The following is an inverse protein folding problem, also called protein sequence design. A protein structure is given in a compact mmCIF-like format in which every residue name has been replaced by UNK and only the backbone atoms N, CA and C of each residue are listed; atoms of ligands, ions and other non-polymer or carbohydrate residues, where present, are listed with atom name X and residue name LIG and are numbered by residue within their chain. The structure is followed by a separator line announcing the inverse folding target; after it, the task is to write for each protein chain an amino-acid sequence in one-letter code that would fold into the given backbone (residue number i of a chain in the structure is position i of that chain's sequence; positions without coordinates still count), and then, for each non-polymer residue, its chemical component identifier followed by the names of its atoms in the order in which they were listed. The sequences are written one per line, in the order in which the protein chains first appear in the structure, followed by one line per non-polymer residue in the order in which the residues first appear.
data_IF_916683078114
#
_entry.id   IF_916683078114
#
_cell.length_a   1.000
_cell.length_b   1.000
_cell.length_c   1.000
_cell.angle_alpha   90.00
_cell.angle_beta   90.00
_cell.angle_gamma   90.00
#
_symmetry.space_group_name_H-M   'P 1'
#
loop_
_entity.id
_entity.type
_entity.pdbx_description
1 polymer ?
#
# COMPACT_ATOMS: atom_id res chain seq x y z
N UNK A 1 94.22 10.79 -28.01
CA UNK A 1 92.76 9.65 -28.95
C UNK A 1 91.73 9.49 -28.10
N UNK A 2 90.35 9.47 -29.23
CA UNK A 2 89.08 9.33 -28.66
C UNK A 2 89.16 8.26 -27.50
N UNK A 3 87.56 8.03 -26.62
CA UNK A 3 86.93 7.47 -26.39
C UNK A 3 86.17 8.20 -25.15
N UNK A 4 84.86 9.14 -25.28
CA UNK A 4 83.38 8.73 -24.96
C UNK A 4 83.15 7.39 -23.55
N UNK A 5 82.59 7.91 -23.04
CA UNK A 5 80.82 8.67 -22.89
C UNK A 5 79.93 8.59 -22.48
N UNK A 6 79.52 10.03 -22.60
CA UNK A 6 77.94 10.15 -21.31
C UNK A 6 77.28 9.01 -20.55
N UNK A 7 77.05 10.47 -18.89
CA UNK A 7 75.86 9.72 -18.23
C UNK A 7 74.76 9.59 -18.42
N UNK A 8 74.23 8.33 -17.83
CA UNK A 8 72.73 7.82 -18.33
C UNK A 8 71.80 7.99 -17.09
N UNK A 9 71.04 9.22 -17.16
CA UNK A 9 69.78 9.18 -15.91
C UNK A 9 68.91 8.23 -16.27
N UNK A 10 68.68 6.94 -15.09
CA UNK A 10 68.10 5.99 -14.73
C UNK A 10 66.80 6.71 -14.42
N UNK A 11 66.15 7.69 -14.86
CA UNK A 11 64.77 8.17 -13.62
C UNK A 11 63.57 7.99 -14.75
N UNK A 12 62.61 7.68 -13.92
CA UNK A 12 61.19 7.31 -14.87
C UNK A 12 60.66 6.23 -15.64
N UNK A 13 61.04 5.11 -14.77
CA UNK A 13 59.53 3.77 -14.92
C UNK A 13 59.22 3.41 -14.05
N UNK A 14 58.27 4.36 -12.99
CA UNK A 14 57.49 4.34 -12.08
C UNK A 14 56.13 4.29 -13.34
N UNK A 15 55.89 3.63 -13.72
CA UNK A 15 54.63 3.05 -14.40
C UNK A 15 53.43 2.82 -13.24
N UNK A 16 52.93 4.00 -13.06
CA UNK A 16 52.06 3.65 -12.12
C UNK A 16 51.05 2.72 -12.12
N UNK A 17 51.08 1.31 -11.79
CA UNK A 17 50.26 0.26 -11.58
C UNK A 17 48.88 0.88 -10.66
N UNK A 18 48.53 1.62 -10.98
CA UNK A 18 47.32 2.05 -10.33
C UNK A 18 46.19 2.01 -11.15
N UNK A 19 45.07 1.12 -10.85
CA UNK A 19 44.16 0.92 -11.62
C UNK A 19 43.17 2.12 -12.36
N UNK A 20 42.99 2.26 -13.53
CA UNK A 20 42.30 3.82 -13.70
C UNK A 20 41.39 4.17 -12.96
N UNK A 21 41.24 5.63 -12.91
CA UNK A 21 40.12 5.98 -11.80
C UNK A 21 39.62 6.85 -12.40
N UNK A 22 38.08 7.40 -12.26
CA UNK A 22 37.12 8.06 -12.43
C UNK A 22 38.11 9.75 -12.43
N UNK A 23 37.79 10.65 -12.95
CA UNK A 23 38.08 12.36 -13.14
C UNK A 23 36.49 12.54 -13.20
N UNK A 24 36.06 12.62 -12.11
CA UNK A 24 34.83 13.60 -12.27
C UNK A 24 34.77 15.33 -12.11
N UNK A 25 35.91 15.40 -12.45
CA UNK A 25 36.09 17.05 -12.16
C UNK A 25 35.61 18.42 -13.22
N UNK A 26 35.19 17.83 -14.64
CA UNK A 26 34.30 18.37 -15.46
C UNK A 26 33.79 16.80 -16.17
N UNK A 27 32.72 17.07 -16.99
CA UNK A 27 32.01 16.27 -17.96
C UNK A 27 32.42 15.46 -18.74
N UNK A 28 33.49 15.97 -19.13
CA UNK A 28 34.54 15.39 -20.23
C UNK A 28 35.51 14.86 -20.02
N UNK A 29 36.16 15.21 -19.02
CA UNK A 29 37.23 14.17 -18.09
C UNK A 29 36.43 12.93 -17.16
N UNK A 30 35.12 13.09 -16.75
CA UNK A 30 34.16 11.85 -16.38
C UNK A 30 34.06 11.10 -17.84
N UNK A 31 33.65 11.43 -18.90
CA UNK A 31 33.45 10.76 -20.05
C UNK A 31 34.82 9.70 -20.59
N UNK A 32 35.71 10.81 -20.58
CA UNK A 32 37.18 10.32 -21.05
C UNK A 32 37.77 8.94 -20.03
N UNK A 33 37.30 8.84 -18.83
CA UNK A 33 38.08 8.69 -17.88
C UNK A 33 37.29 7.45 -17.90
N UNK A 34 35.65 7.42 -17.59
CA UNK A 34 34.94 6.44 -18.15
C UNK A 34 34.98 5.45 -19.01
N UNK A 35 35.69 5.73 -19.75
CA UNK A 35 36.00 5.09 -21.37
C UNK A 35 37.02 4.03 -20.63
N UNK A 36 38.42 4.79 -20.12
CA UNK A 36 39.28 4.28 -19.94
C UNK A 36 39.14 3.37 -18.67
N UNK A 37 38.49 3.02 -17.99
CA UNK A 37 37.99 2.31 -16.45
C UNK A 37 37.67 1.31 -17.69
N UNK A 38 36.42 1.44 -18.21
CA UNK A 38 36.02 0.61 -18.72
C UNK A 38 36.59 -0.49 -19.94
N UNK A 39 37.50 0.20 -20.62
CA UNK A 39 38.16 -0.75 -21.58
C UNK A 39 39.00 -1.90 -21.12
N UNK A 40 39.27 -1.84 -19.98
CA UNK A 40 40.19 -2.44 -18.64
C UNK A 40 39.17 -3.53 -18.44
N UNK A 41 38.21 -3.62 -18.45
CA UNK A 41 36.77 -4.42 -17.88
C UNK A 41 36.55 -5.44 -19.36
N UNK A 42 36.06 -7.01 -18.13
CA UNK A 42 35.20 -7.63 -19.33
C UNK A 42 33.70 -7.42 -19.37
N UNK A 43 33.51 -7.92 -20.25
CA UNK A 43 31.86 -7.39 -20.89
C UNK A 43 31.14 -7.51 -19.80
N UNK A 44 31.21 -8.37 -18.96
CA UNK A 44 29.81 -8.59 -17.58
C UNK A 44 30.82 -7.35 -16.55
N UNK A 45 31.96 -7.33 -16.50
CA UNK A 45 32.11 -5.90 -15.44
C UNK A 45 31.83 -4.69 -15.96
N UNK A 46 31.76 -4.68 -17.27
CA UNK A 46 31.82 -2.99 -18.16
C UNK A 46 30.19 -2.88 -18.00
N UNK A 47 28.90 -3.98 -18.15
CA UNK A 47 27.40 -3.96 -17.70
C UNK A 47 27.21 -3.43 -16.12
N UNK A 48 27.93 -4.09 -15.11
CA UNK A 48 27.87 -3.98 -13.68
C UNK A 48 28.90 -2.87 -13.54
N UNK A 49 29.89 -2.40 -14.16
CA UNK A 49 30.50 -0.79 -13.70
C UNK A 49 29.33 0.54 -13.81
N UNK A 50 28.94 0.09 -15.44
CA UNK A 50 27.61 1.16 -15.83
C UNK A 50 26.66 0.93 -14.73
N UNK A 51 26.16 0.28 -14.36
CA UNK A 51 24.41 0.35 -13.57
C UNK A 51 25.47 0.68 -12.01
N UNK A 52 26.45 0.07 -11.59
CA UNK A 52 27.20 0.44 -10.34
C UNK A 52 27.24 2.38 -10.19
N UNK A 53 27.93 3.08 -11.01
CA UNK A 53 27.60 4.55 -11.76
C UNK A 53 26.24 5.21 -11.73
N UNK A 54 25.41 4.52 -12.33
CA UNK A 54 24.46 5.02 -12.25
C UNK A 54 23.58 5.03 -10.57
N UNK A 55 23.56 3.90 -10.12
CA UNK A 55 23.17 3.59 -8.61
C UNK A 55 23.54 4.42 -7.82
N UNK A 56 24.80 4.73 -8.06
CA UNK A 56 25.46 5.27 -7.12
C UNK A 56 24.87 7.10 -7.37
N UNK A 57 25.04 7.27 -8.65
CA UNK A 57 24.68 9.00 -8.89
C UNK A 57 23.12 8.93 -8.12
N UNK A 58 22.20 8.18 -8.77
CA UNK A 58 21.31 8.38 -8.51
C UNK A 58 20.67 8.31 -7.02
N UNK A 59 21.54 7.70 -5.66
CA UNK A 59 21.32 7.29 -4.90
C UNK A 59 21.57 8.52 -4.02
N UNK A 60 22.48 9.23 -4.34
CA UNK A 60 22.99 10.90 -3.69
C UNK A 60 22.20 11.91 -4.04
N UNK A 61 20.91 11.38 -4.91
CA UNK A 61 19.91 12.92 -5.28
C UNK A 61 19.52 12.74 -4.32
N UNK A 62 19.42 13.98 -3.15
CA UNK A 62 18.37 14.40 -2.15
C UNK A 62 17.88 15.58 -3.28
N UNK A 63 16.20 14.78 -3.99
CA UNK A 63 15.24 15.21 -4.35
C UNK A 63 14.61 17.03 -3.84
N UNK A 64 14.95 16.82 -2.30
CA UNK A 64 14.24 17.85 -1.88
C UNK A 64 15.26 19.02 -1.69
N UNK A 65 14.79 19.95 -2.47
CA UNK A 65 15.48 21.57 -2.32
C UNK A 65 16.35 21.61 -2.97
N UNK A 66 17.23 20.78 -3.58
CA UNK A 66 18.60 21.26 -4.26
C UNK A 66 18.54 21.34 -5.48
N UNK A 67 19.61 22.38 -5.92
CA UNK A 67 19.55 23.16 -7.30
C UNK A 67 19.93 22.07 -8.20
N UNK A 68 19.96 22.05 -9.79
CA UNK A 68 20.75 20.94 -10.43
C UNK A 68 22.33 20.81 -9.99
N UNK A 69 23.10 21.98 -9.98
CA UNK A 69 23.73 22.36 -9.83
C UNK A 69 24.91 22.11 -8.86
N UNK A 70 23.82 21.92 -7.57
CA UNK A 70 24.23 21.33 -6.44
C UNK A 70 24.57 19.78 -6.09
N UNK A 71 23.77 19.43 -7.08
CA UNK A 71 23.00 17.76 -7.33
C UNK A 71 24.30 17.19 -8.17
N UNK A 72 24.97 18.01 -9.27
CA UNK A 72 25.62 17.84 -10.20
C UNK A 72 26.95 17.52 -9.16
N UNK A 73 27.52 18.27 -8.51
CA UNK A 73 28.79 18.35 -7.48
C UNK A 73 28.52 17.34 -6.53
N UNK A 74 27.48 17.07 -6.13
CA UNK A 74 27.43 16.13 -5.06
C UNK A 74 27.95 14.47 -5.64
N UNK A 75 26.92 14.05 -6.94
CA UNK A 75 27.73 13.34 -7.91
C UNK A 75 28.84 13.05 -8.33
N UNK A 76 29.29 13.95 -8.53
CA UNK A 76 30.76 14.09 -8.69
C UNK A 76 31.59 14.07 -7.82
N UNK A 77 31.29 14.69 -6.95
CA UNK A 77 32.42 14.35 -5.30
C UNK A 77 32.21 12.76 -5.01
N UNK A 78 31.18 12.36 -4.90
CA UNK A 78 30.96 11.12 -5.02
C UNK A 78 31.85 9.64 -5.60
N UNK A 79 32.16 10.43 -6.96
CA UNK A 79 33.05 9.32 -8.01
C UNK A 79 34.11 9.64 -8.37
N UNK A 80 34.53 11.27 -8.25
CA UNK A 80 36.27 11.59 -8.43
C UNK A 80 37.01 10.76 -7.81
N UNK A 81 38.08 10.26 -8.32
CA UNK A 81 39.30 9.72 -7.83
C UNK A 81 38.87 7.89 -7.61
N UNK A 82 37.52 7.15 -7.54
CA UNK A 82 36.98 6.21 -7.67
C UNK A 82 37.84 5.05 -8.73
N UNK A 83 38.15 4.45 -8.01
CA UNK A 83 38.44 3.10 -9.16
C UNK A 83 37.06 2.10 -9.43
N UNK A 84 37.23 0.84 -10.17
CA UNK A 84 35.54 0.18 -10.77
C UNK A 84 35.35 -0.48 -9.21
N UNK A 85 36.72 -1.24 -8.96
CA UNK A 85 36.61 -1.58 -7.48
C UNK A 85 35.93 -0.86 -6.28
N UNK A 86 36.69 0.01 -6.12
CA UNK A 86 35.93 1.08 -5.32
C UNK A 86 34.50 1.45 -5.19
N UNK A 87 34.09 1.58 -6.98
CA UNK A 87 32.66 1.85 -7.02
C UNK A 87 32.25 1.01 -6.88
N UNK A 88 31.99 -0.10 -7.58
CA UNK A 88 31.35 -2.20 -6.76
C UNK A 88 31.46 -1.84 -5.19
N UNK A 89 32.10 -1.65 -4.52
CA UNK A 89 32.20 -1.67 -3.05
C UNK A 89 31.16 -0.99 -2.54
N UNK A 90 31.18 0.35 -2.99
CA UNK A 90 30.19 1.36 -2.60
C UNK A 90 28.77 0.89 -3.39
N UNK A 91 28.64 0.84 -4.40
CA UNK A 91 27.42 0.40 -4.76
C UNK A 91 26.74 -0.84 -4.11
N UNK A 92 27.39 -2.16 -4.06
CA UNK A 92 27.13 -3.46 -3.24
C UNK A 92 26.85 -2.75 -1.37
N UNK A 93 27.29 -1.53 -1.04
CA UNK A 93 26.61 -1.41 0.04
C UNK A 93 25.42 -0.30 0.05
N UNK A 94 25.31 0.06 -1.34
CA UNK A 94 23.77 0.97 -1.44
C UNK A 94 22.88 -0.04 -1.34
N UNK A 95 23.22 -1.12 -1.88
CA UNK A 95 22.30 -2.27 -2.48
C UNK A 95 21.89 -3.49 -1.28
N UNK A 96 22.50 -3.51 -0.46
CA UNK A 96 22.92 -4.21 0.86
C UNK A 96 21.61 -3.34 2.10
N UNK A 97 22.01 -2.05 2.29
CA UNK A 97 21.08 -1.27 2.77
C UNK A 97 19.69 -0.87 2.19
N UNK A 98 19.88 -0.57 0.80
CA UNK A 98 18.04 -0.06 0.16
C UNK A 98 17.38 -1.85 0.32
N UNK A 99 18.48 -2.99 0.21
CA UNK A 99 17.55 -4.08 0.68
C UNK A 99 16.99 -4.77 2.19
N UNK A 100 18.39 -3.86 2.68
CA UNK A 100 17.59 -4.21 4.65
C UNK A 100 16.56 -3.12 4.65
N UNK A 101 16.52 -1.79 4.29
CA UNK A 101 15.21 -0.73 4.21
C UNK A 101 13.89 -1.50 3.56
N UNK A 102 14.28 -1.97 2.60
CA UNK A 102 12.49 -2.63 1.63
C UNK A 102 12.55 -3.79 2.61
N UNK A 103 13.29 -4.61 3.06
CA UNK A 103 13.04 -5.99 4.14
C UNK A 103 12.23 -5.26 5.57
N UNK A 104 12.48 -4.23 5.81
CA UNK A 104 12.05 -3.76 7.11
C UNK A 104 10.82 -2.96 7.14
N UNK A 105 10.40 -2.07 5.92
CA UNK A 105 9.16 -2.19 5.67
C UNK A 105 8.24 -3.27 5.30
N UNK A 106 8.41 -4.02 4.59
CA UNK A 106 7.67 -5.17 4.03
C UNK A 106 7.19 -5.71 5.22
N UNK A 107 8.42 -5.95 6.71
CA UNK A 107 8.12 -7.22 8.00
C UNK A 107 7.24 -5.99 8.61
N UNK A 108 6.81 -4.89 8.44
CA UNK A 108 6.07 -4.20 8.86
C UNK A 108 4.86 -3.86 8.37
N UNK A 109 4.97 -3.98 7.03
CA UNK A 109 3.35 -4.22 6.25
C UNK A 109 3.08 -5.36 6.41
N UNK A 110 3.85 -6.69 6.45
CA UNK A 110 3.11 -8.14 6.79
C UNK A 110 2.56 -8.03 8.62
N UNK A 111 2.90 -7.17 9.31
CA UNK A 111 2.67 -7.15 10.50
C UNK A 111 1.20 -6.09 11.07
N UNK A 112 1.42 -5.43 9.44
CA UNK A 112 -0.18 -4.49 10.10
C UNK A 112 -0.98 -5.08 9.21
N UNK A 113 -1.14 -6.06 8.13
CA UNK A 113 -1.91 -6.82 7.39
C UNK A 113 -2.53 -7.90 8.25
N UNK A 114 -1.82 -8.55 9.12
CA UNK A 114 -1.83 -9.50 9.63
C UNK A 114 -2.96 -9.40 11.05
N UNK A 115 -2.01 -7.91 11.54
CA UNK A 115 -3.11 -7.31 12.84
C UNK A 115 -4.42 -7.02 12.70
N UNK A 116 -4.63 -6.56 11.11
CA UNK A 116 -6.07 -6.30 10.31
C UNK A 116 -6.64 -7.20 10.45
N UNK A 117 -6.39 -8.62 10.07
CA UNK A 117 -6.87 -9.77 9.90
C UNK A 117 -7.22 -10.60 10.56
N UNK A 118 -6.40 -10.60 12.41
CA UNK A 118 -6.76 -11.10 13.57
C UNK A 118 -7.93 -9.95 13.95
N UNK A 119 -7.53 -8.59 14.00
CA UNK A 119 -7.97 -7.94 14.45
C UNK A 119 -10.47 -8.16 14.12
N UNK A 120 -10.03 -8.63 12.60
CA UNK A 120 -11.40 -8.29 11.79
C UNK A 120 -12.09 -9.81 12.34
N UNK A 121 -11.25 -11.03 12.49
CA UNK A 121 -12.06 -11.91 12.91
C UNK A 121 -12.35 -11.44 14.93
N UNK A 122 -11.55 -11.45 15.43
CA UNK A 122 -11.85 -10.72 16.74
C UNK A 122 -13.16 -9.99 16.78
N UNK A 123 -13.62 -8.93 16.09
CA UNK A 123 -14.44 -8.23 16.02
C UNK A 123 -15.73 -8.89 15.31
N UNK A 124 -15.56 -10.19 14.84
CA UNK A 124 -17.11 -10.69 14.55
C UNK A 124 -17.28 -11.18 15.73
N UNK A 125 -16.88 -11.49 16.71
CA UNK A 125 -18.00 -12.03 17.84
C UNK A 125 -17.92 -11.27 18.81
N UNK A 126 -17.95 -9.90 18.73
CA UNK A 126 -18.22 -8.39 19.25
C UNK A 126 -19.66 -8.20 18.73
N UNK A 127 -19.75 -7.94 17.15
CA UNK A 127 -20.26 -7.80 16.00
C UNK A 127 -21.65 -8.92 16.18
N UNK A 128 -21.52 -10.18 17.02
CA UNK A 128 -22.39 -10.74 16.81
C UNK A 128 -23.41 -10.47 17.92
N UNK A 129 -22.85 -9.56 19.05
CA UNK A 129 -23.96 -9.25 20.22
C UNK A 129 -24.63 -8.10 19.87
N UNK A 130 -24.66 -6.85 18.45
CA UNK A 130 -25.63 -6.14 18.10
C UNK A 130 -26.36 -7.04 17.04
N UNK A 131 -27.69 -7.55 17.45
CA UNK A 131 -28.40 -8.27 17.04
C UNK A 131 -29.69 -7.53 16.27
N UNK A 132 -29.57 -7.88 15.44
CA UNK A 132 -31.09 -7.54 14.19
C UNK A 132 -32.14 -8.36 14.36
N UNK A 133 -33.22 -8.61 15.18
CA UNK A 133 -33.98 -9.27 15.57
C UNK A 133 -35.00 -9.32 14.75
N UNK A 134 -35.34 -8.20 13.79
CA UNK A 134 -36.20 -8.09 13.20
C UNK A 134 -35.61 -7.46 11.67
N UNK A 135 -35.79 -7.81 10.67
CA UNK A 135 -35.67 -7.15 8.84
C UNK A 135 -37.14 -7.36 8.07
N UNK A 136 -37.30 -6.59 7.78
CA UNK A 136 -38.41 -6.62 6.83
C UNK A 136 -38.42 -5.44 5.60
N UNK A 137 -38.66 -5.50 4.53
CA UNK A 137 -39.15 -4.42 3.32
C UNK A 137 -40.98 -4.21 3.59
N UNK A 138 -40.61 -2.85 3.43
CA UNK A 138 -42.11 -2.52 3.34
C UNK A 138 -42.21 -1.51 2.43
N UNK A 139 -43.63 -1.83 1.63
CA UNK A 139 -43.97 -0.76 0.74
C UNK A 139 -44.71 0.02 1.18
N UNK A 140 -44.31 1.62 0.53
CA UNK A 140 -44.85 2.83 1.49
C UNK A 140 -45.14 3.78 0.07
N UNK A 141 -46.72 3.83 0.21
CA UNK A 141 -47.02 5.04 -0.82
C UNK A 141 -46.13 5.72 -0.98
N UNK A 142 -45.85 7.01 -2.03
CA UNK A 142 -45.96 8.37 -2.10
C UNK A 142 -46.76 8.84 -2.70
N UNK A 143 -47.10 10.44 -2.08
CA UNK A 143 -47.94 11.62 -2.80
C UNK A 143 -48.28 11.40 -4.01
N UNK A 144 -46.90 11.41 -4.06
CA UNK A 144 -46.41 12.33 -5.62
C UNK A 144 -46.08 11.13 -6.96
N UNK A 145 -45.77 10.08 -6.14
CA UNK A 145 -45.39 8.64 -7.37
C UNK A 145 -46.41 7.58 -7.79
N UNK A 146 -45.81 7.13 -8.49
CA UNK A 146 -47.16 5.72 -9.38
C UNK A 146 -46.05 4.56 -8.31
N UNK A 147 -45.20 4.75 -7.72
CA UNK A 147 -44.33 3.88 -7.78
C UNK A 147 -43.96 3.78 -6.16
N UNK A 148 -44.41 2.69 -5.57
CA UNK A 148 -44.13 3.15 -4.27
C UNK A 148 -42.95 2.60 -3.60
N UNK A 149 -42.33 3.51 -2.95
CA UNK A 149 -40.95 3.52 -2.19
C UNK A 149 -40.87 2.34 -1.19
N UNK A 150 -40.02 1.66 -1.42
CA UNK A 150 -39.26 0.21 -1.07
C UNK A 150 -38.78 1.22 0.88
N UNK A 151 -39.05 0.29 1.91
CA UNK A 151 -38.51 1.00 3.09
C UNK A 151 -37.99 -0.36 3.64
N UNK A 152 -37.01 -0.08 4.28
CA UNK A 152 -36.32 -1.30 5.35
C UNK A 152 -35.98 -1.05 6.32
N UNK A 153 -37.36 -1.79 6.98
CA UNK A 153 -37.28 -1.54 8.65
C UNK A 153 -36.80 -2.52 9.14
N UNK A 154 -35.66 -2.00 10.13
CA UNK A 154 -34.72 -2.98 11.33
C UNK A 154 -35.29 -2.96 12.89
N UNK A 155 -35.60 -3.72 13.37
CA UNK A 155 -35.37 -3.50 14.77
C UNK A 155 -33.93 -3.96 15.18
N UNK A 156 -33.61 -3.59 16.34
CA UNK A 156 -31.41 -3.74 16.43
C UNK A 156 -31.63 -3.51 18.05
N UNK A 157 -30.73 -4.09 18.29
CA UNK A 157 -30.49 -4.16 20.00
C UNK A 157 -28.51 -4.41 19.75
N UNK A 158 -28.23 -3.19 21.11
CA UNK A 158 -26.84 -3.09 21.05
C UNK A 158 -26.60 -4.21 22.34
N UNK A 159 -26.14 -5.43 21.88
CA UNK A 159 -25.86 -6.03 23.06
C UNK A 159 -23.99 -6.10 23.45
N UNK A 160 -23.67 -5.36 23.04
CA UNK A 160 -21.80 -4.85 23.11
C UNK A 160 -22.28 -4.45 24.24
N UNK A 161 -20.86 -4.19 24.77
CA UNK A 161 -20.25 -3.30 26.15
C UNK A 161 -20.14 -1.98 25.86
N UNK A 162 -20.56 -1.43 24.49
CA UNK A 162 -19.89 -0.08 24.21
C UNK A 162 -21.10 1.01 23.43
N UNK A 163 -21.25 1.65 24.24
CA UNK A 163 -22.07 2.84 22.90
C UNK A 163 -21.72 3.09 21.78
N UNK A 164 -22.62 2.78 20.30
CA UNK A 164 -22.40 2.44 19.58
C UNK A 164 -22.91 3.89 18.51
N UNK A 165 -22.08 4.66 17.84
CA UNK A 165 -22.35 5.99 16.94
C UNK A 165 -23.51 5.93 15.63
N UNK A 166 -23.01 4.20 14.96
CA UNK A 166 -22.70 4.51 13.77
C UNK A 166 -22.73 3.11 13.28
N UNK A 167 -23.93 1.83 12.54
CA UNK A 167 -24.01 0.76 12.34
C UNK A 167 -23.61 0.09 10.85
N UNK A 168 -23.29 -0.11 10.05
CA UNK A 168 -22.83 -0.70 8.87
C UNK A 168 -23.35 -1.98 8.89
N UNK A 169 -23.79 -1.81 7.38
CA UNK A 169 -24.61 -3.50 7.29
C UNK A 169 -24.41 -3.95 5.70
N UNK A 170 -24.61 -5.01 5.87
CA UNK A 170 -24.82 -5.56 4.29
C UNK A 170 -26.00 -6.08 4.28
N UNK A 171 -26.92 -6.09 3.39
CA UNK A 171 -28.72 -6.26 3.18
C UNK A 171 -28.47 -7.44 1.80
N UNK A 172 -29.18 -8.46 1.97
CA UNK A 172 -29.56 -9.31 0.82
C UNK A 172 -31.23 -9.36 0.95
N UNK A 173 -31.16 -9.57 -0.38
CA UNK A 173 -32.87 -10.23 -0.81
C UNK A 173 -32.83 -10.82 -1.55
N UNK A 174 -33.51 -12.27 -1.10
CA UNK A 174 -33.24 -13.14 -1.52
C UNK A 174 -34.59 -13.99 -1.61
N UNK A 175 -35.03 -15.08 -2.46
CA UNK A 175 -36.19 -15.91 -2.29
C UNK A 175 -35.69 -17.20 -2.18
N UNK A 176 -35.88 -18.47 -1.18
CA UNK A 176 -35.70 -19.54 -1.58
C UNK A 176 -35.44 -20.34 -2.50
N UNK A 177 -36.33 -20.19 -3.71
CA UNK A 177 -35.95 -20.86 -4.91
C UNK A 177 -34.99 -20.26 -5.95
N UNK A 178 -34.10 -19.33 -5.92
CA UNK A 178 -32.99 -18.85 -6.82
C UNK A 178 -31.98 -18.41 -5.49
N UNK A 179 -30.59 -19.27 -6.58
CA UNK A 179 -29.57 -18.69 -6.21
C UNK A 179 -29.06 -17.36 -6.11
N UNK A 180 -29.25 -16.66 -7.30
CA UNK A 180 -28.79 -15.48 -6.68
C UNK A 180 -30.16 -14.40 -6.49
N UNK A 181 -29.37 -13.59 -5.49
CA UNK A 181 -30.53 -12.64 -4.63
C UNK A 181 -31.06 -11.77 -5.80
N UNK A 182 -32.00 -10.96 -5.40
CA UNK A 182 -32.51 -9.83 -5.88
C UNK A 182 -32.02 -8.56 -5.85
N UNK A 183 -31.31 -8.36 -4.86
CA UNK A 183 -30.27 -7.22 -4.15
C UNK A 183 -29.51 -7.94 -3.57
N UNK A 184 -28.56 -6.94 -3.26
CA UNK A 184 -27.27 -7.08 -2.12
C UNK A 184 -26.44 -5.41 -2.50
N UNK A 185 -26.37 -5.36 -1.34
CA UNK A 185 -26.05 -3.69 -1.20
C UNK A 185 -25.44 -3.39 0.05
N UNK A 186 -24.79 -2.72 0.38
CA UNK A 186 -23.74 -2.38 1.71
C UNK A 186 -24.45 -0.72 2.20
N UNK A 187 -24.53 -0.79 3.46
CA UNK A 187 -25.35 1.01 3.41
C UNK A 187 -24.58 0.75 5.28
N UNK A 188 -24.47 2.49 5.95
CA UNK A 188 -24.95 2.36 7.07
C UNK A 188 -25.94 3.29 7.37
N UNK A 189 -25.87 3.40 8.93
CA UNK A 189 -26.94 4.01 9.80
C UNK A 189 -26.06 5.13 10.81
N UNK A 190 -26.21 6.04 10.97
CA UNK A 190 -26.00 7.02 11.79
C UNK A 190 -27.34 7.41 12.97
N UNK A 191 -26.53 6.50 13.94
CA UNK A 191 -27.77 6.88 14.70
C UNK A 191 -27.54 7.75 15.91
N UNK A 192 -28.82 9.04 15.69
CA UNK A 192 -29.21 10.22 16.58
C UNK A 192 -29.29 9.91 17.76
N UNK A 193 -27.78 10.44 18.45
CA UNK A 193 -27.75 10.43 19.96
C UNK A 193 -26.84 8.83 20.36
N UNK A 194 -26.55 7.88 19.84
CA UNK A 194 -25.98 6.74 19.80
C UNK A 194 -26.92 6.22 20.34
N UNK A 195 -26.61 4.65 20.46
CA UNK A 195 -27.09 3.37 20.90
C UNK A 195 -26.46 2.55 22.33
N UNK A 196 -26.95 3.11 23.59
CA UNK A 196 -26.07 2.76 24.50
C UNK A 196 -26.00 1.17 24.96
N UNK A 197 -25.42 0.32 25.58
CA UNK A 197 -25.29 -1.44 25.66
C UNK A 197 -27.06 -1.37 26.24
N UNK A 198 -27.09 -2.51 26.04
CA UNK A 198 -28.34 -3.24 26.51
C UNK A 198 -29.97 -2.55 25.78
N UNK A 199 -29.60 -1.16 24.85
CA UNK A 199 -30.73 -0.52 24.17
C UNK A 199 -30.95 -1.46 23.09
N UNK A 200 -31.95 -1.08 22.60
CA UNK A 200 -32.74 -1.20 21.72
C UNK A 200 -33.57 -0.55 20.60
N UNK A 201 -33.38 -0.38 19.30
CA UNK A 201 -34.35 0.96 18.38
C UNK A 201 -35.26 0.31 17.36
N UNK A 202 -36.24 0.51 16.75
CA UNK A 202 -36.90 0.32 15.43
C UNK A 202 -36.31 1.68 14.19
N UNK A 203 -35.74 1.27 13.29
CA UNK A 203 -35.68 1.77 12.16
C UNK A 203 -36.70 1.89 10.93
N UNK A 204 -36.86 2.81 10.47
CA UNK A 204 -37.58 3.06 8.99
C UNK A 204 -36.70 3.58 8.52
N UNK A 205 -35.81 2.68 7.68
CA UNK A 205 -34.72 3.36 6.48
C UNK A 205 -34.97 4.05 4.68
N UNK A 206 -35.29 5.17 5.00
CA UNK A 206 -35.49 5.25 3.45
C UNK A 206 -33.96 5.49 2.16
N UNK A 207 -34.30 4.80 0.70
CA UNK A 207 -33.32 4.83 0.16
C UNK A 207 -32.86 6.34 -0.02
N UNK A 208 -31.40 6.76 0.55
CA UNK A 208 -31.36 8.29 -0.27
C UNK A 208 -30.88 8.87 -1.39
N UNK A 209 -31.25 10.07 -1.86
CA UNK A 209 -31.10 10.28 -2.99
C UNK A 209 -30.39 9.50 -3.93
N UNK A 210 -29.54 9.16 -3.82
CA UNK A 210 -28.23 8.19 -5.00
C UNK A 210 -29.47 6.55 -4.98
N UNK A 211 -29.81 5.73 -3.41
CA UNK A 211 -30.07 4.75 -3.44
C UNK A 211 -31.88 5.06 -3.88
N UNK A 212 -32.90 6.08 -4.38
CA UNK A 212 -34.07 6.60 -4.81
C UNK A 212 -33.44 6.04 -6.36
N UNK A 213 -33.19 6.66 -7.12
CA UNK A 213 -32.45 6.04 -8.05
C UNK A 213 -31.43 4.79 -8.89
N UNK A 214 -30.98 4.37 -7.57
CA UNK A 214 -29.97 2.97 -7.50
C UNK A 214 -30.85 1.86 -7.13
N UNK A 215 -30.35 1.02 -6.77
CA UNK A 215 -30.33 -0.42 -6.16
C UNK A 215 -31.57 -0.46 -5.40
N UNK A 216 -31.79 0.47 -4.35
CA UNK A 216 -32.35 -0.11 -3.02
C UNK A 216 -33.99 0.90 -3.89
N UNK A 217 -33.84 1.95 -4.15
CA UNK A 217 -35.22 2.40 -4.52
C UNK A 217 -35.93 1.26 -6.06
N UNK A 218 -35.20 0.44 -6.74
CA UNK A 218 -35.50 -0.23 -8.03
C UNK A 218 -35.82 -1.05 -7.59
N UNK A 219 -36.12 -2.00 -5.93
CA UNK A 219 -35.75 -3.25 -5.60
C UNK A 219 -37.75 -3.92 -6.05
N UNK A 220 -36.71 -5.21 -7.53
CA UNK A 220 -37.97 -5.73 -7.73
C UNK A 220 -37.90 -7.32 -6.88
N UNK A 221 -38.57 -7.18 -5.94
CA UNK A 221 -38.18 -8.57 -4.92
C UNK A 221 -39.93 -9.11 -5.25
N UNK A 222 -40.29 -10.39 -5.05
CA UNK A 222 -41.96 -11.15 -5.29
C UNK A 222 -41.96 -11.02 -3.72
N UNK A 223 -43.67 -11.00 -3.69
CA UNK A 223 -43.85 -11.67 -2.06
C UNK A 223 -43.56 -12.79 -1.81
N UNK A 224 -42.79 -12.73 -0.59
CA UNK A 224 -42.52 -13.44 0.58
C UNK A 224 -40.48 -13.76 -0.07
N UNK A 225 -40.11 -12.85 -0.97
CA UNK A 225 -38.20 -12.86 -0.64
C UNK A 225 -38.37 -12.10 0.97
N UNK A 226 -37.33 -12.45 1.36
CA UNK A 226 -36.98 -12.25 2.81
C UNK A 226 -35.65 -11.26 2.73
N UNK A 227 -35.30 -10.44 3.58
CA UNK A 227 -34.13 -9.49 3.80
C UNK A 227 -33.55 -10.24 4.97
N UNK A 228 -32.23 -9.90 4.54
CA UNK A 228 -31.13 -10.48 5.87
C UNK A 228 -30.46 -9.47 5.69
N UNK A 229 -30.19 -9.06 7.04
CA UNK A 229 -29.05 -7.76 7.17
C UNK A 229 -28.01 -8.73 8.31
N UNK A 230 -26.59 -8.51 7.29
CA UNK A 230 -25.31 -8.63 8.55
C UNK A 230 -24.70 -7.88 9.05
N UNK A 231 -24.31 -7.36 10.34
CA UNK A 231 -23.75 -6.25 10.56
C UNK A 231 -22.04 -6.95 10.55
N UNK A 232 -21.22 -6.09 9.72
CA UNK A 232 -20.00 -5.95 9.15
C UNK A 232 -19.19 -5.04 10.34
N UNK A 233 -19.77 -3.66 10.94
CA UNK A 233 -18.45 -2.96 11.52
C UNK A 233 -19.70 -2.10 12.42
N UNK A 234 -19.33 -1.41 13.57
CA UNK A 234 -19.73 -0.53 14.23
C UNK A 234 -18.31 0.38 14.67
N UNK A 235 -18.80 1.80 15.02
CA UNK A 235 -18.06 2.75 14.84
C UNK A 235 -18.47 3.40 16.48
N UNK A 236 -17.58 4.19 17.30
CA UNK A 236 -18.10 4.29 18.35
C UNK A 236 -18.40 5.60 18.63
N UNK A 237 -18.51 6.43 20.00
CA UNK A 237 -19.31 8.02 19.51
C UNK A 237 -17.88 8.76 19.40
N UNK A 238 -16.80 8.21 19.57
CA UNK A 238 -15.50 9.20 18.51
C UNK A 238 -15.54 8.72 17.36
N UNK A 239 -16.30 8.01 16.33
CA UNK A 239 -16.34 8.12 15.25
C UNK A 239 -15.43 6.95 14.46
N UNK A 240 -14.56 6.29 15.15
CA UNK A 240 -14.09 5.40 14.69
C UNK A 240 -14.24 4.36 15.07
N UNK A 241 -13.80 3.02 14.19
CA UNK A 241 -14.28 1.88 14.20
C UNK A 241 -14.30 1.18 15.90
N UNK A 242 -14.78 0.63 15.92
CA UNK A 242 -14.57 -0.29 17.80
C UNK A 242 -14.38 -1.74 16.98
N UNK A 243 -15.80 -2.13 16.21
CA UNK A 243 -15.27 -3.25 15.57
C UNK A 243 -15.64 -3.96 13.87
N UNK A 244 -14.34 -4.12 13.40
CA UNK A 244 -15.23 -4.25 11.93
C UNK A 244 -14.53 -5.67 11.47
N UNK A 245 -15.07 -6.40 10.61
CA UNK A 245 -14.88 -7.54 10.29
C UNK A 245 -14.65 -7.53 8.53
N UNK A 246 -14.51 -6.49 8.09
CA UNK A 246 -14.22 -6.34 6.63
C UNK A 246 -13.02 -6.97 6.14
N UNK A 247 -11.95 -7.02 7.04
CA UNK A 247 -10.52 -7.52 6.98
C UNK A 247 -10.03 -7.01 6.39
N UNK A 248 -8.90 -7.33 5.21
CA UNK A 248 -8.48 -7.34 4.45
C UNK A 248 -9.16 -7.49 2.41
N UNK A 249 -9.00 -6.41 1.93
CA UNK A 249 -9.87 -6.41 0.55
C UNK A 249 -8.77 -7.04 -0.13
N UNK A 250 -9.10 -7.88 -1.37
CA UNK A 250 -8.65 -8.64 -2.37
C UNK A 250 -7.07 -8.41 -2.63
N UNK A 251 -6.81 -7.48 -2.99
CA UNK A 251 -5.55 -6.35 -3.48
C UNK A 251 -4.73 -6.16 -2.35
N UNK A 252 -5.05 -6.31 -0.49
CA UNK A 252 -4.41 -6.09 0.18
C UNK A 252 -3.75 -7.77 0.45
N UNK A 253 -4.63 -9.00 0.25
CA UNK A 253 -4.85 -9.86 0.69
C UNK A 253 -3.34 -10.41 -0.27
N UNK A 254 -3.80 -10.21 -1.67
CA UNK A 254 -2.59 -10.38 -2.66
C UNK A 254 -1.26 -9.67 -2.26
N UNK A 255 -1.71 -8.36 -1.77
CA UNK A 255 -0.28 -7.91 -1.04
C UNK A 255 0.38 -8.48 0.17
N UNK A 256 -0.43 -9.10 0.74
CA UNK A 256 0.60 -9.59 2.14
C UNK A 256 1.00 -11.07 1.76
N UNK A 257 0.02 -11.95 0.78
CA UNK A 257 0.47 -13.10 0.54
C UNK A 257 1.84 -12.87 -0.64
N UNK A 258 1.91 -11.94 -1.09
CA UNK A 258 3.04 -11.41 -1.83
C UNK A 258 4.23 -11.01 -1.09
N UNK A 259 4.13 -10.25 0.10
CA UNK A 259 4.63 -9.88 0.97
C UNK A 259 5.93 -11.04 1.56
N UNK A 260 4.53 -11.77 2.11
CA UNK A 260 5.37 -13.12 2.89
C UNK A 260 5.61 -14.16 2.07
N UNK A 261 5.38 -14.42 0.42
CA UNK A 261 6.30 -15.21 -0.09
C UNK A 261 7.68 -14.64 -0.44
N UNK A 262 7.92 -13.32 -0.21
CA UNK A 262 9.24 -12.84 -0.76
C UNK A 262 10.29 -12.21 0.91
N UNK A 263 9.39 -11.99 1.78
CA UNK A 263 10.19 -11.32 2.96
C UNK A 263 9.63 -12.45 4.36
N UNK A 264 8.87 -13.45 4.09
CA UNK A 264 8.50 -13.87 5.10
C UNK A 264 9.10 -15.20 5.68
N UNK A 265 9.58 -15.24 7.14
CA UNK A 265 10.22 -16.49 7.34
C UNK A 265 9.74 -17.46 7.23
N UNK A 266 9.71 -18.74 6.57
CA UNK A 266 9.26 -19.67 6.96
C UNK A 266 9.35 -20.25 8.19
#
# INVERSE_FOLDING_TARGET
MKRMLLVGLVAALLAGCGDPKLDATTEATLQESTKKVAEKLSPEEKKQFAADLMLIALSNVDLRNKSADAMQKDINASLNGKTAAELNTMATGIRIEKDKRQREQALLEIKELQSRVASAEAAKAELLKFTVPKSRILSQAEKYSKIPQPIIELTVQNGTSYPILRAYFKATIASPERAIPWFVDAFHYEIGGGLEPGEGAVWKLLPDKFGKFGKWGNIQAPAGAYLSVEVYRLDGPDGKALFDASGLSESEQARLDALQKQYGAI
#
